data_IF_802527507496
#
_entry.id   IF_802527507496
#
_cell.length_a   1.000
_cell.length_b   1.000
_cell.length_c   1.000
_cell.angle_alpha   90.00
_cell.angle_beta   90.00
_cell.angle_gamma   90.00
#
_symmetry.space_group_name_H-M   'P 1'
#
loop_
_entity.id
_entity.type
_entity.pdbx_description
1 polymer ?
#
# COMPACT_ATOMS: atom_id res chain seq x y z
N UNK A 1 10.40 55.94 68.31
CA UNK A 1 9.24 55.64 67.84
C UNK A 1 9.10 55.57 66.60
N UNK A 2 8.93 54.43 66.34
CA UNK A 2 8.56 53.78 64.76
C UNK A 2 8.62 52.49 64.54
N UNK A 3 8.00 51.67 64.35
CA UNK A 3 8.16 50.14 64.29
C UNK A 3 7.91 50.14 62.85
N UNK A 4 8.86 49.71 62.33
CA UNK A 4 9.12 49.25 60.92
C UNK A 4 8.78 47.43 60.66
N UNK A 5 7.29 47.31 60.28
CA UNK A 5 7.32 45.76 60.33
C UNK A 5 7.67 45.32 58.80
N UNK A 6 9.18 44.58 58.59
CA UNK A 6 9.76 43.77 58.20
C UNK A 6 8.64 42.30 57.07
N UNK A 7 7.66 42.67 56.33
CA UNK A 7 7.13 41.09 55.88
C UNK A 7 8.08 40.74 54.98
N UNK A 8 8.16 39.80 54.98
CA UNK A 8 8.93 38.33 54.73
C UNK A 8 7.94 38.01 53.81
N UNK A 9 8.08 38.04 52.41
CA UNK A 9 7.34 37.20 51.61
C UNK A 9 8.08 36.39 51.28
N UNK A 10 7.81 34.96 51.38
CA UNK A 10 8.03 33.85 51.47
C UNK A 10 7.61 33.61 49.73
N UNK A 11 8.51 33.42 48.86
CA UNK A 11 8.04 32.95 47.52
C UNK A 11 8.11 31.17 47.44
N UNK A 12 6.68 30.63 47.46
CA UNK A 12 6.68 29.19 47.57
C UNK A 12 6.93 29.04 45.85
N UNK A 13 7.91 28.86 45.18
CA UNK A 13 8.27 27.96 44.12
C UNK A 13 7.38 26.77 43.75
N UNK A 14 6.51 26.92 43.33
CA UNK A 14 5.37 25.32 42.71
C UNK A 14 6.69 24.88 41.75
N UNK A 15 7.36 24.05 41.69
CA UNK A 15 7.92 22.98 41.31
C UNK A 15 6.64 22.23 40.03
N UNK A 16 5.91 22.51 39.31
CA UNK A 16 5.42 22.07 38.49
C UNK A 16 6.18 20.82 37.37
N UNK A 17 6.11 19.61 37.90
CA UNK A 17 6.83 18.56 37.31
C UNK A 17 5.83 18.25 36.50
N UNK A 18 6.42 18.53 34.92
CA UNK A 18 5.77 18.25 33.77
C UNK A 18 5.71 16.50 33.60
N UNK A 19 5.20 15.63 33.82
CA UNK A 19 5.09 14.61 33.01
C UNK A 19 4.79 14.39 31.94
N UNK A 20 5.79 13.97 30.96
CA UNK A 20 5.92 13.94 29.68
C UNK A 20 5.55 12.25 29.27
N UNK A 21 4.06 12.05 29.93
CA UNK A 21 3.43 10.94 28.80
C UNK A 21 4.68 10.34 27.61
N UNK A 22 5.45 9.83 27.58
CA UNK A 22 5.70 9.36 26.30
C UNK A 22 4.81 7.82 25.79
N UNK A 23 3.75 8.59 25.23
CA UNK A 23 3.00 7.88 24.44
C UNK A 23 4.12 7.34 23.40
N UNK A 24 4.24 5.87 23.52
CA UNK A 24 4.98 5.19 22.48
C UNK A 24 3.92 5.13 21.48
N UNK A 25 4.22 5.76 20.51
CA UNK A 25 3.36 5.42 19.00
C UNK A 25 3.86 4.03 18.87
N UNK A 26 3.25 2.97 18.97
CA UNK A 26 3.05 2.02 18.32
C UNK A 26 2.75 2.74 16.65
N UNK A 27 3.79 2.30 15.65
CA UNK A 27 4.55 2.45 14.29
C UNK A 27 3.45 1.64 13.51
N UNK A 28 2.19 1.73 13.96
CA UNK A 28 0.83 1.33 12.51
C UNK A 28 0.33 2.42 11.78
N UNK A 29 1.21 3.56 11.26
CA UNK A 29 1.41 4.71 10.33
C UNK A 29 1.41 3.57 9.19
N UNK A 30 0.98 4.39 8.15
CA UNK A 30 0.15 3.82 6.85
C UNK A 30 1.80 3.95 6.07
N UNK A 31 2.88 3.29 5.88
CA UNK A 31 3.85 3.85 4.87
C UNK A 31 3.64 3.85 3.43
N UNK A 32 3.49 5.10 3.00
CA UNK A 32 3.27 5.21 1.26
C UNK A 32 4.46 4.59 1.00
N UNK A 33 3.87 3.40 -0.29
CA UNK A 33 5.20 2.77 -0.81
C UNK A 33 6.30 3.68 -2.21
N UNK A 34 5.96 4.89 -2.09
CA UNK A 34 6.45 6.20 -2.76
C UNK A 34 7.71 5.76 -3.14
N UNK A 35 9.31 5.17 -3.02
CA UNK A 35 10.25 4.96 -3.08
C UNK A 35 10.71 4.03 -3.45
N UNK A 36 9.70 2.67 -3.02
CA UNK A 36 9.84 1.44 -3.22
C UNK A 36 8.75 0.75 -4.03
N UNK A 37 8.00 1.68 -4.61
CA UNK A 37 7.30 1.44 -6.22
C UNK A 37 7.75 1.21 -7.49
N UNK A 38 7.95 0.51 -7.91
CA UNK A 38 8.74 -0.18 -9.38
C UNK A 38 7.45 -0.64 -10.23
N UNK A 39 7.16 -0.02 -11.39
CA UNK A 39 6.10 -0.12 -12.45
C UNK A 39 6.82 -0.04 -13.69
N UNK A 40 6.38 -1.26 -14.70
CA UNK A 40 6.86 -1.45 -15.93
C UNK A 40 5.75 -1.55 -16.41
N UNK A 41 5.17 -0.84 -17.54
CA UNK A 41 4.42 -1.24 -18.25
C UNK A 41 4.21 -0.61 -19.45
N UNK A 42 4.62 -1.76 -20.31
CA UNK A 42 4.62 -1.91 -21.71
C UNK A 42 3.31 -2.45 -22.51
N UNK A 43 3.86 -2.38 -24.24
CA UNK A 43 2.34 -3.41 -24.67
C UNK A 43 2.99 -4.90 -24.09
N UNK A 44 1.51 -5.51 -24.10
CA UNK A 44 2.20 -6.90 -24.00
C UNK A 44 2.85 -7.59 -23.16
N UNK A 45 3.87 -6.37 -21.67
CA UNK A 45 4.00 -6.62 -20.90
C UNK A 45 3.89 -6.00 -19.69
N UNK A 46 3.03 -5.89 -18.50
CA UNK A 46 2.82 -5.14 -17.55
C UNK A 46 3.86 -5.67 -16.46
N UNK A 47 4.55 -5.09 -15.08
CA UNK A 47 5.35 -5.52 -14.14
C UNK A 47 5.10 -4.75 -12.87
N UNK A 48 4.65 -4.57 -11.60
CA UNK A 48 4.05 -4.40 -10.50
C UNK A 48 5.59 -5.08 -9.06
N UNK A 49 6.23 -3.83 -8.54
CA UNK A 49 6.62 -4.31 -7.59
C UNK A 49 6.69 -3.30 -6.72
N UNK A 50 6.38 -3.53 -5.18
CA UNK A 50 6.52 -2.88 -4.03
C UNK A 50 6.78 -3.43 -2.90
N UNK A 51 8.17 -2.95 -2.35
CA UNK A 51 8.82 -3.64 -0.99
C UNK A 51 8.08 -2.69 0.22
N UNK A 52 7.95 -3.34 1.41
CA UNK A 52 8.01 -2.48 2.99
C UNK A 52 6.87 -2.01 2.95
N UNK A 53 5.91 -2.49 2.74
CA UNK A 53 4.14 -2.05 2.39
C UNK A 53 4.08 -2.18 4.04
N UNK A 54 3.62 -1.08 5.03
CA UNK A 54 3.16 -1.89 6.03
C UNK A 54 1.48 -0.75 6.30
N UNK A 55 0.55 -1.90 6.77
CA UNK A 55 -0.45 -1.63 7.02
C UNK A 55 -1.42 -0.50 6.11
N UNK A 56 -0.84 -0.71 5.17
CA UNK A 56 -1.32 0.26 3.75
C UNK A 56 -3.45 0.30 3.05
N UNK A 57 -3.30 1.15 3.16
CA UNK A 57 -4.70 0.91 2.12
C UNK A 57 -4.91 1.90 0.90
N UNK A 58 -5.39 1.45 -0.23
CA UNK A 58 -4.99 1.83 -1.64
C UNK A 58 -5.59 0.86 -2.31
N UNK A 59 -5.83 1.97 -3.80
CA UNK A 59 -6.20 1.35 -5.05
C UNK A 59 -5.28 1.87 -6.35
N UNK A 60 -4.58 1.18 -6.44
CA UNK A 60 -3.94 1.19 -7.98
C UNK A 60 -4.54 0.76 -9.48
N UNK A 61 -4.35 1.82 -10.43
CA UNK A 61 -5.19 1.32 -11.75
C UNK A 61 -4.55 1.55 -12.46
N UNK A 62 -3.98 0.52 -13.31
CA UNK A 62 -3.37 1.03 -14.56
C UNK A 62 -3.75 0.92 -15.57
N UNK A 63 -3.81 1.68 -16.85
CA UNK A 63 -4.07 1.00 -18.44
C UNK A 63 -3.13 0.34 -18.79
N UNK A 64 -3.37 -0.78 -19.41
CA UNK A 64 -2.46 -1.36 -20.39
C UNK A 64 -2.73 -1.80 -21.42
N UNK A 65 -1.75 -2.02 -22.26
CA UNK A 65 -2.00 -2.38 -24.26
C UNK A 65 -1.84 -4.38 -23.56
N UNK A 66 -2.58 -4.61 -24.25
CA UNK A 66 -2.92 -6.34 -24.35
C UNK A 66 -3.20 -6.49 -26.02
N UNK A 67 -2.23 -7.14 -26.98
CA UNK A 67 -2.67 -7.31 -28.26
C UNK A 67 -2.88 -8.81 -28.35
N UNK A 68 -3.07 -9.09 -27.64
CA UNK A 68 -3.81 -11.12 -27.23
C UNK A 68 -5.52 -10.74 -26.52
N UNK A 69 -5.55 -11.83 -26.48
CA UNK A 69 -7.04 -12.18 -25.88
C UNK A 69 -7.20 -12.97 -24.67
N UNK A 70 -5.34 -13.44 -24.59
CA UNK A 70 -5.47 -13.57 -23.01
C UNK A 70 -4.15 -13.46 -22.15
N UNK A 71 -3.56 -13.15 -21.32
CA UNK A 71 -2.76 -12.76 -20.57
C UNK A 71 -2.11 -13.92 -19.73
N UNK A 72 -1.23 -13.93 -19.39
CA UNK A 72 -0.91 -14.96 -17.96
C UNK A 72 -0.12 -13.81 -17.10
N UNK A 73 -0.38 -14.55 -15.93
CA UNK A 73 -0.35 -13.15 -14.73
C UNK A 73 0.83 -14.72 -13.73
N UNK A 74 1.81 -13.51 -13.38
CA UNK A 74 2.41 -14.02 -12.62
C UNK A 74 2.76 -13.90 -11.11
N UNK A 75 2.25 -14.34 -10.23
CA UNK A 75 2.75 -13.69 -8.99
C UNK A 75 3.73 -14.43 -8.11
N UNK A 76 4.28 -13.79 -7.34
CA UNK A 76 5.42 -13.72 -6.59
C UNK A 76 5.33 -12.68 -5.30
N UNK A 77 4.44 -12.46 -4.70
CA UNK A 77 4.54 -11.46 -3.31
C UNK A 77 4.66 -12.61 -1.99
N UNK A 78 4.94 -11.54 -0.91
CA UNK A 78 4.62 -11.86 0.25
C UNK A 78 4.11 -11.12 0.97
N UNK A 79 2.79 -11.48 1.23
CA UNK A 79 1.87 -10.65 1.91
C UNK A 79 1.84 -11.03 3.44
N UNK A 80 2.14 -10.21 4.36
CA UNK A 80 2.50 -10.53 6.01
C UNK A 80 1.12 -10.34 6.70
N UNK A 81 0.61 -9.43 6.19
CA UNK A 81 -0.89 -8.58 6.60
C UNK A 81 -2.17 -8.22 5.31
N UNK A 82 -3.36 -8.15 6.17
CA UNK A 82 -4.21 -7.60 5.20
C UNK A 82 -4.37 -8.30 4.15
N UNK A 83 -5.10 -7.70 2.88
CA UNK A 83 -5.04 -8.19 1.76
C UNK A 83 -5.28 -7.66 0.57
N UNK A 84 -4.87 -8.31 -0.65
CA UNK A 84 -4.14 -7.27 -1.64
C UNK A 84 -5.15 -8.55 -2.87
N UNK A 85 -5.68 -7.90 -3.70
CA UNK A 85 -6.41 -8.14 -4.36
C UNK A 85 -6.11 -7.34 -5.90
N UNK A 86 -5.95 -8.61 -6.99
CA UNK A 86 -5.40 -8.13 -8.41
C UNK A 86 -6.78 -8.45 -9.05
N UNK A 87 -7.12 -7.18 -10.02
CA UNK A 87 -8.56 -7.68 -10.51
C UNK A 87 -8.29 -6.96 -12.13
N UNK A 88 -7.78 -8.13 -13.18
CA UNK A 88 -7.89 -7.56 -14.25
C UNK A 88 -9.22 -7.26 -15.38
N UNK A 89 -9.50 -6.42 -15.87
CA UNK A 89 -10.59 -6.18 -16.92
C UNK A 89 -10.24 -6.37 -18.04
N UNK A 90 -10.74 -6.51 -19.36
CA UNK A 90 -10.66 -6.35 -21.07
C UNK A 90 -10.62 -4.88 -21.48
N UNK A 91 -10.76 -4.76 -22.60
CA UNK A 91 -10.88 -3.80 -23.43
C UNK A 91 -12.57 -3.12 -23.30
N UNK A 92 -13.19 -4.34 -23.06
CA UNK A 92 -14.92 -4.10 -23.13
C UNK A 92 -15.23 -3.62 -21.50
N UNK A 93 -14.44 -3.82 -20.42
CA UNK A 93 -14.08 -3.73 -19.02
C UNK A 93 -14.86 -4.68 -18.79
N UNK A 94 -15.33 -5.99 -19.33
CA UNK A 94 -15.42 -7.30 -18.98
C UNK A 94 -14.21 -7.65 -17.86
N UNK A 95 -14.84 -8.31 -16.58
CA UNK A 95 -13.61 -9.42 -15.86
C UNK A 95 -13.08 -10.17 -16.37
N UNK A 96 -11.84 -10.13 -16.61
CA UNK A 96 -11.00 -11.75 -16.90
C UNK A 96 -9.99 -12.33 -15.75
N UNK A 97 -10.02 -11.56 -14.65
CA UNK A 97 -9.62 -12.38 -13.72
C UNK A 97 -9.51 -11.25 -12.33
N UNK A 98 -9.86 -12.25 -11.31
CA UNK A 98 -9.46 -11.56 -9.85
C UNK A 98 -8.88 -12.72 -9.39
N UNK A 99 -7.58 -12.21 -8.25
CA UNK A 99 -7.24 -13.14 -7.31
C UNK A 99 -6.10 -12.39 -6.22
N UNK A 100 -6.34 -13.19 -5.39
CA UNK A 100 -5.32 -12.44 -4.01
C UNK A 100 -4.28 -12.62 -4.54
N UNK A 101 -3.32 -11.37 -4.30
CA UNK A 101 -1.58 -11.87 -4.73
C UNK A 101 -0.95 -12.49 -3.86
N UNK A 102 -1.46 -13.04 -2.50
CA UNK A 102 -1.04 -13.98 -1.76
C UNK A 102 -0.98 -15.13 -1.96
N UNK A 103 -1.77 -15.91 -3.02
CA UNK A 103 -1.36 -16.80 -4.02
C UNK A 103 -0.59 -16.48 -5.07
N UNK A 104 0.85 -17.19 -4.42
CA UNK A 104 2.13 -17.26 -5.47
C UNK A 104 1.54 -18.47 -6.67
N UNK A 105 1.85 -18.03 -7.91
CA UNK A 105 2.31 -19.05 -9.05
C UNK A 105 1.46 -18.12 -10.35
N UNK A 106 1.54 -19.03 -11.41
CA UNK A 106 1.47 -18.42 -12.92
C UNK A 106 -0.19 -18.62 -13.22
N UNK A 107 -0.70 -17.94 -13.75
CA UNK A 107 -2.63 -17.96 -13.60
C UNK A 107 -2.60 -17.76 -15.23
N UNK A 108 -3.84 -17.83 -16.36
CA UNK A 108 -3.97 -17.05 -17.03
C UNK A 108 -5.38 -16.64 -17.09
N UNK A 109 -6.04 -15.70 -17.44
CA UNK A 109 -7.53 -14.45 -17.57
C UNK A 109 -7.88 -15.77 -18.26
N UNK A 110 -9.02 -15.66 -18.17
CA UNK A 110 -10.25 -16.01 -18.90
C UNK A 110 -10.25 -15.23 -20.28
N UNK A 111 -10.71 -15.81 -21.24
CA UNK A 111 -10.20 -14.78 -22.85
C UNK A 111 -11.13 -13.61 -22.66
N UNK A 112 -10.60 -12.38 -23.59
CA UNK A 112 -11.47 -11.11 -23.42
C UNK A 112 -10.72 -10.58 -24.54
N UNK A 113 -10.85 -9.02 -24.92
CA UNK A 113 -11.15 -8.52 -26.19
C UNK A 113 -9.92 -7.92 -26.28
N UNK A 114 -8.85 -7.88 -27.11
CA UNK A 114 -7.93 -7.45 -27.52
C UNK A 114 -7.78 -6.13 -27.53
N UNK A 115 -6.63 -4.72 -26.90
CA UNK A 115 -6.75 -3.59 -26.06
C UNK A 115 -6.38 -3.26 -25.28
N UNK A 116 -7.04 -1.87 -25.13
CA UNK A 116 -6.70 -1.22 -23.49
C UNK A 116 -6.79 -1.91 -22.63
N UNK A 117 -6.26 -2.71 -21.76
CA UNK A 117 -7.24 -3.64 -20.00
C UNK A 117 -7.05 -2.76 -19.26
N UNK A 118 -7.53 -2.80 -18.30
CA UNK A 118 -7.40 -2.46 -16.93
C UNK A 118 -7.14 -3.56 -15.78
N UNK A 119 -5.91 -2.84 -15.20
CA UNK A 119 -5.36 -3.90 -14.23
C UNK A 119 -5.53 -2.84 -12.90
N UNK A 120 -6.05 -3.38 -11.68
CA UNK A 120 -6.35 -2.41 -10.50
C UNK A 120 -5.56 -3.52 -9.72
N UNK A 121 -5.24 -3.18 -8.56
CA UNK A 121 -4.09 -3.79 -7.34
C UNK A 121 -5.50 -3.05 -5.72
N UNK A 122 -5.80 -3.61 -5.41
CA UNK A 122 -6.66 -3.02 -4.10
C UNK A 122 -5.98 -3.43 -3.34
N UNK A 123 -5.42 -2.58 -2.36
CA UNK A 123 -4.23 -2.94 -1.17
C UNK A 123 -5.56 -2.56 0.03
N UNK A 124 -5.80 -3.13 1.34
CA UNK A 124 -6.61 -3.29 2.79
C UNK A 124 -5.80 -3.37 3.57
N UNK A 125 -5.19 -2.55 4.64
CA UNK A 125 -4.19 -2.80 5.65
C UNK A 125 -3.56 -3.60 5.42
N UNK A 126 -2.56 -4.03 4.13
CA UNK A 126 -1.80 -4.68 3.67
C UNK A 126 -0.11 -4.29 4.04
N UNK A 127 0.32 -5.63 4.43
CA UNK A 127 1.44 -5.27 5.03
C UNK A 127 2.70 -6.51 3.88
N UNK A 128 3.58 -6.02 3.48
CA UNK A 128 4.65 -6.81 3.36
C UNK A 128 5.24 -6.72 1.49
N UNK A 129 5.15 -7.21 0.49
CA UNK A 129 6.23 -7.29 -0.34
C UNK A 129 4.97 -7.45 -1.33
N UNK A 130 4.48 -7.03 -2.47
CA UNK A 130 3.56 -6.97 -3.46
C UNK A 130 4.54 -7.13 -4.93
N UNK A 131 4.52 -8.55 -5.86
CA UNK A 131 4.85 -8.73 -6.91
C UNK A 131 4.49 -9.30 -7.87
N UNK A 132 3.72 -8.90 -8.97
CA UNK A 132 3.34 -9.89 -10.15
C UNK A 132 3.44 -9.12 -11.35
N UNK A 133 3.39 -9.88 -12.46
CA UNK A 133 3.60 -9.73 -13.71
C UNK A 133 2.25 -9.78 -14.62
N UNK A 134 2.11 -9.43 -15.73
CA UNK A 134 1.15 -9.53 -16.76
C UNK A 134 1.88 -9.84 -18.12
N UNK A 135 1.42 -11.07 -18.53
CA UNK A 135 1.72 -10.96 -20.23
C UNK A 135 1.14 -11.09 -20.76
N UNK A 136 0.77 -10.84 -21.99
CA UNK A 136 -0.04 -11.49 -23.63
C UNK A 136 0.52 -12.94 -23.50
N UNK A 137 -0.57 -14.15 -23.49
CA UNK A 137 0.19 -15.12 -23.47
C UNK A 137 -0.08 -15.63 -24.82
N UNK A 138 1.20 -16.49 -25.23
CA UNK A 138 1.87 -16.55 -26.40
C UNK A 138 0.98 -17.99 -26.81
#
# INVERSE_FOLDING_TARGET
MLTANLRSSVLVAAATLAFFAFIGCSSNTPTSPGKDLQVTNATDNFQFQVTNVRNYTNAYQYSWTNTGTVATVNQASAVTGGTAVLTIRDNAGTQVYSQSVAQNGTFDTAAGIAGTWTIVLNLTKTSGTINFRVQKKI
#
